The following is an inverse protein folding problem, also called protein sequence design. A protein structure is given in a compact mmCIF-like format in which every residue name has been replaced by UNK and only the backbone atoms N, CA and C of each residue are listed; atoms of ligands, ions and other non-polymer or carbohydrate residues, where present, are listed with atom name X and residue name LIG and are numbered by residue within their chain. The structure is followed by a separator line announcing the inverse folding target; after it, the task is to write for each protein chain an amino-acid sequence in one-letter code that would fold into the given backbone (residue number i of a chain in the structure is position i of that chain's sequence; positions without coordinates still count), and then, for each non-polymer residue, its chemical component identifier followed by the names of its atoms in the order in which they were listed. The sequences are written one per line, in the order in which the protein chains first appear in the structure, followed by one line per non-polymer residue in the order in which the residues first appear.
data_IF_877372996143
#
_entry.id   IF_877372996143
#
_cell.length_a   1.000
_cell.length_b   1.000
_cell.length_c   1.000
_cell.angle_alpha   90.00
_cell.angle_beta   90.00
_cell.angle_gamma   90.00
#
_symmetry.space_group_name_H-M   'P 1'
#
loop_
_entity.id
_entity.type
_entity.pdbx_description
1 polymer ?
#
# COMPACT_ATOMS: atom_id res chain seq x y z
N UNK A 1 -12.20 -35.54 19.39
CA UNK A 1 -11.26 -34.66 18.34
C UNK A 1 -12.18 -34.23 17.34
N UNK A 2 -12.07 -33.20 16.88
CA UNK A 2 -12.26 -32.70 16.05
C UNK A 2 -11.58 -31.57 15.17
N UNK A 3 -10.91 -31.68 14.23
CA UNK A 3 -10.22 -31.16 13.59
C UNK A 3 -11.07 -29.46 13.04
N UNK A 4 -10.84 -28.67 13.32
CA UNK A 4 -11.36 -27.63 12.65
C UNK A 4 -10.65 -26.73 11.86
N UNK A 5 -10.76 -27.11 10.57
CA UNK A 5 -10.50 -26.49 9.39
C UNK A 5 -10.59 -25.32 9.46
N UNK A 6 -9.97 -24.02 9.63
CA UNK A 6 -9.95 -22.84 9.80
C UNK A 6 -10.40 -22.49 8.51
N UNK A 7 -11.48 -22.06 8.31
CA UNK A 7 -12.23 -21.50 6.73
C UNK A 7 -11.27 -20.10 6.28
N UNK A 8 -10.42 -19.92 5.64
CA UNK A 8 -9.75 -18.72 4.99
C UNK A 8 -11.06 -17.98 4.40
N UNK A 9 -10.48 -17.02 5.39
CA UNK A 9 -11.63 -15.64 5.19
C UNK A 9 -11.66 -15.30 3.76
N UNK A 10 -13.02 -14.91 3.27
CA UNK A 10 -12.80 -14.66 1.72
C UNK A 10 -11.77 -13.29 1.59
N UNK A 11 -10.98 -13.19 1.07
CA UNK A 11 -10.45 -11.94 0.34
C UNK A 11 -11.14 -11.33 0.02
N UNK A 12 -11.71 -9.70 0.88
CA UNK A 12 -12.27 -9.18 0.39
C UNK A 12 -11.59 -8.48 -0.53
N UNK A 13 -11.57 -8.63 -1.63
CA UNK A 13 -11.04 -8.22 -3.18
C UNK A 13 -11.22 -6.49 -2.70
N UNK A 14 -10.23 -5.87 -2.55
CA UNK A 14 -10.00 -4.45 -2.72
C UNK A 14 -10.73 -3.73 -4.23
N UNK A 15 -11.66 -2.75 -4.31
CA UNK A 15 -12.38 -2.51 -5.36
C UNK A 15 -11.75 -2.34 -6.75
N UNK A 16 -11.13 -3.40 -7.48
CA UNK A 16 -10.68 -3.42 -9.08
C UNK A 16 -11.23 -1.92 -9.32
N UNK A 17 -10.14 -1.01 -9.17
CA UNK A 17 -10.00 0.20 -9.97
C UNK A 17 -10.51 0.30 -11.62
N UNK A 18 -11.32 0.41 -11.97
CA UNK A 18 -11.94 0.67 -13.12
C UNK A 18 -11.20 1.85 -14.01
N UNK A 19 -10.53 1.78 -14.93
CA UNK A 19 -9.81 2.34 -15.32
C UNK A 19 -10.78 3.60 -16.05
N UNK A 20 -11.16 4.66 -14.88
CA UNK A 20 -11.97 6.11 -15.78
C UNK A 20 -11.22 6.97 -16.35
N UNK A 21 -10.74 6.99 -18.11
CA UNK A 21 -10.60 7.62 -18.44
C UNK A 21 -8.97 7.74 -18.53
N UNK A 22 -7.91 7.26 -18.06
CA UNK A 22 -6.61 7.46 -17.97
C UNK A 22 -5.57 6.49 -18.62
N UNK A 23 -4.78 7.76 -18.73
CA UNK A 23 -3.99 6.99 -20.07
C UNK A 23 -3.28 5.68 -19.48
N UNK A 24 -3.70 5.34 -20.57
CA UNK A 24 -2.81 3.01 -20.44
C UNK A 24 -1.54 3.48 -19.42
N UNK A 25 -0.69 3.92 -19.51
CA UNK A 25 0.78 4.09 -18.64
C UNK A 25 0.57 4.77 -17.25
N UNK A 26 -0.23 5.55 -17.06
CA UNK A 26 -1.28 6.11 -15.73
C UNK A 26 -1.99 4.64 -14.87
N UNK A 27 -2.60 4.15 -16.02
CA UNK A 27 -3.22 2.61 -14.97
C UNK A 27 -2.06 1.88 -14.30
N UNK A 28 -1.26 1.64 -15.27
CA UNK A 28 -0.01 0.80 -15.36
C UNK A 28 0.60 0.79 -13.85
N UNK A 29 1.13 2.43 -13.75
CA UNK A 29 2.40 2.94 -12.54
C UNK A 29 1.49 3.14 -11.53
N UNK A 30 0.17 3.09 -11.21
CA UNK A 30 -1.30 2.62 -10.33
C UNK A 30 -0.76 1.09 -9.56
N UNK A 31 -1.62 0.41 -10.31
CA UNK A 31 -1.54 -0.89 -10.55
C UNK A 31 0.17 -1.53 -9.97
N UNK A 32 1.11 -0.84 -10.17
CA UNK A 32 3.10 -1.70 -9.82
C UNK A 32 2.47 -0.57 -8.25
N UNK A 33 2.49 0.44 -8.25
CA UNK A 33 2.42 0.94 -7.06
C UNK A 33 1.89 0.09 -6.05
N UNK A 34 0.43 -0.22 -6.04
CA UNK A 34 -0.54 -1.17 -5.15
C UNK A 34 -0.10 -2.33 -5.21
N UNK A 35 0.55 -3.07 -5.90
CA UNK A 35 1.32 -4.51 -5.81
C UNK A 35 2.60 -4.51 -4.81
N UNK A 36 3.24 -3.27 -4.86
CA UNK A 36 4.06 -2.90 -4.56
C UNK A 36 3.97 -2.72 -2.86
N UNK A 37 2.79 -1.79 -1.97
CA UNK A 37 1.90 -1.65 -1.19
C UNK A 37 1.49 -2.92 -0.27
N UNK A 38 0.97 -3.91 -1.08
CA UNK A 38 0.04 -5.50 -0.46
C UNK A 38 0.94 -5.88 -0.56
N UNK A 39 2.61 -5.89 -1.25
CA UNK A 39 3.67 -6.99 -0.80
C UNK A 39 4.16 -6.39 1.04
N UNK A 40 4.06 -4.97 0.83
CA UNK A 40 4.98 -4.95 2.10
C UNK A 40 3.64 -4.68 3.56
N UNK A 41 2.30 -5.02 3.20
CA UNK A 41 1.35 -5.16 4.01
C UNK A 41 1.18 -6.66 4.51
N UNK A 42 1.54 -7.73 3.43
CA UNK A 42 1.81 -8.99 4.07
C UNK A 42 3.13 -9.29 4.79
N UNK A 43 4.33 -8.42 3.97
CA UNK A 43 5.42 -8.99 4.73
C UNK A 43 5.18 -8.26 6.71
N UNK A 44 4.20 -7.37 7.11
CA UNK A 44 3.74 -6.55 8.04
C UNK A 44 2.98 -7.88 8.61
N UNK A 45 1.73 -8.09 7.79
CA UNK A 45 0.77 -9.16 8.54
C UNK A 45 1.77 -10.34 9.44
N UNK A 46 3.44 -11.25 8.27
CA UNK A 46 3.83 -12.27 8.91
C UNK A 46 4.24 -11.69 10.08
N UNK A 47 4.96 -10.34 10.23
CA UNK A 47 5.33 -10.68 11.38
C UNK A 47 4.66 -9.63 12.65
N UNK A 48 3.35 -9.09 12.44
CA UNK A 48 2.11 -9.20 13.44
C UNK A 48 1.06 -9.11 13.02
N UNK A 49 0.62 -10.53 12.48
CA UNK A 49 -0.58 -10.82 12.54
C UNK A 49 -1.83 -10.51 12.86
N UNK A 50 -1.72 -9.99 14.61
CA UNK A 50 -2.70 -9.60 15.55
C UNK A 50 -2.97 -7.98 15.50
N UNK A 51 -1.70 -7.15 14.54
CA UNK A 51 -1.57 -5.69 14.66
C UNK A 51 -1.66 -5.54 13.01
N UNK A 52 -2.06 -6.08 12.06
CA UNK A 52 -2.06 -6.06 10.51
C UNK A 52 -3.77 -5.16 10.81
N UNK A 53 -3.89 -4.11 10.05
CA UNK A 53 -4.84 -3.32 9.58
C UNK A 53 -4.71 -3.06 8.36
N UNK A 54 -5.77 -3.76 7.05
CA UNK A 54 -5.79 -3.70 5.52
C UNK A 54 -5.96 -2.46 5.12
N UNK A 55 -6.45 -1.54 6.04
CA UNK A 55 -6.54 0.07 5.74
C UNK A 55 -5.47 0.72 5.84
N UNK A 56 -4.24 0.19 6.24
CA UNK A 56 -3.23 0.72 6.98
C UNK A 56 -1.95 0.90 5.71
N UNK A 57 -0.95 1.67 5.62
CA UNK A 57 0.11 1.65 4.69
C UNK A 57 1.27 1.28 5.55
N UNK A 58 1.58 -0.02 5.48
CA UNK A 58 2.62 -0.52 5.97
C UNK A 58 4.00 -0.24 4.83
N UNK A 59 5.10 0.16 5.38
CA UNK A 59 6.75 -0.03 4.46
C UNK A 59 7.36 -0.97 5.52
N UNK A 60 8.74 -1.24 4.84
CA UNK A 60 9.33 -2.24 5.89
C UNK A 60 10.38 -1.62 6.92
N UNK A 61 10.47 -0.22 6.94
CA UNK A 61 10.73 0.61 8.08
C UNK A 61 9.55 0.57 9.21
N UNK A 62 8.73 0.57 8.94
CA UNK A 62 7.78 0.17 10.06
C UNK A 62 7.87 -0.89 10.85
N UNK A 63 7.83 -1.95 9.80
CA UNK A 63 7.91 -3.07 10.72
C UNK A 63 9.16 -2.88 11.77
N UNK A 64 10.32 -2.83 11.43
CA UNK A 64 11.59 -2.67 12.09
C UNK A 64 11.57 -1.86 13.21
N UNK A 65 10.59 -0.37 13.18
CA UNK A 65 10.28 0.27 14.14
C UNK A 65 9.06 -0.38 15.28
N UNK A 66 8.42 -0.95 14.60
CA UNK A 66 7.44 -1.54 15.45
C UNK A 66 7.94 -2.92 16.38
N UNK A 67 9.15 -3.74 15.79
CA UNK A 67 9.62 -4.30 16.42
C UNK A 67 11.06 -3.54 17.70
N UNK A 68 11.16 -2.46 17.26
CA UNK A 68 11.94 -1.70 18.19
C UNK A 68 11.07 -1.41 19.66
N UNK A 69 9.81 -0.81 19.18
CA UNK A 69 9.06 -0.56 19.79
C UNK A 69 8.02 -1.50 20.80
N UNK A 70 8.51 -2.85 21.11
CA UNK A 70 7.94 -3.70 21.36
C UNK A 70 8.13 -3.53 23.13
N UNK A 71 7.37 -3.58 24.37
CA UNK A 71 7.51 -3.71 25.26
C UNK A 71 8.26 -4.64 26.05
N UNK A 72 7.60 -5.91 25.33
CA UNK A 72 7.94 -7.26 25.91
C UNK A 72 9.25 -7.57 25.55
N UNK A 73 10.21 -8.33 25.86
CA UNK A 73 11.47 -8.72 25.32
C UNK A 73 11.31 -10.27 24.68
N UNK A 74 10.01 -11.28 24.93
CA UNK A 74 10.85 -12.34 24.13
C UNK A 74 9.28 -12.18 23.24
N UNK A 75 8.22 -11.22 22.88
CA UNK A 75 7.63 -10.79 21.84
C UNK A 75 8.52 -10.08 20.89
N UNK A 76 9.79 -8.85 21.29
CA UNK A 76 10.74 -8.58 20.66
C UNK A 76 11.13 -9.55 19.81
N UNK A 77 12.22 -10.49 20.36
CA UNK A 77 12.56 -11.55 20.11
C UNK A 77 12.50 -12.12 18.98
N UNK A 78 11.09 -12.88 19.04
CA UNK A 78 10.18 -13.55 18.07
C UNK A 78 9.94 -12.51 16.90
N UNK A 79 9.72 -12.01 17.39
CA UNK A 79 9.17 -10.67 15.75
C UNK A 79 10.53 -10.90 15.45
N UNK A 80 11.52 -10.05 15.71
CA UNK A 80 12.65 -9.56 14.82
C UNK A 80 13.43 -11.38 14.47
N UNK A 81 13.09 -12.42 15.03
CA UNK A 81 13.40 -13.60 14.29
C UNK A 81 12.78 -14.11 12.90
N UNK A 82 11.24 -14.05 13.46
CA UNK A 82 10.11 -13.80 12.03
C UNK A 82 10.60 -12.96 11.06
N UNK A 83 11.21 -11.82 11.01
CA UNK A 83 11.37 -10.89 9.85
C UNK A 83 13.09 -11.14 9.87
N UNK A 84 13.52 -11.24 10.43
CA UNK A 84 14.78 -11.80 9.49
C UNK A 84 15.13 -13.09 8.44
N UNK A 85 13.93 -14.17 9.55
CA UNK A 85 13.72 -15.18 8.40
C UNK A 85 13.50 -14.85 7.04
N UNK A 86 12.53 -14.25 7.48
CA UNK A 86 11.53 -13.73 6.05
C UNK A 86 12.67 -12.94 4.98
N UNK A 87 13.34 -11.99 5.56
CA UNK A 87 14.13 -11.37 4.71
C UNK A 87 15.27 -12.59 3.96
N UNK A 88 15.55 -13.02 4.55
CA UNK A 88 16.36 -13.96 4.13
C UNK A 88 15.87 -15.51 3.42
N UNK A 89 14.93 -15.63 3.03
CA UNK A 89 13.59 -16.10 2.35
C UNK A 89 13.53 -15.56 1.35
N UNK A 90 13.17 -14.35 1.29
CA UNK A 90 13.10 -13.42 0.19
C UNK A 90 14.17 -13.05 -0.79
N UNK A 91 15.78 -12.61 -0.30
CA UNK A 91 16.30 -12.67 -0.39
C UNK A 91 16.61 -11.14 -0.79
N UNK A 92 15.86 -10.41 0.10
CA UNK A 92 15.25 -8.60 -0.40
C UNK A 92 16.68 -8.27 -0.21
N UNK A 93 17.38 -7.93 -1.14
CA UNK A 93 18.52 -6.62 -0.90
C UNK A 93 18.48 -5.42 -1.50
N UNK A 94 18.92 -4.31 -0.31
CA UNK A 94 18.73 -3.10 -0.67
C UNK A 94 18.12 -2.63 -1.86
N UNK A 95 18.54 -3.17 -2.90
CA UNK A 95 17.83 -2.41 -4.59
C UNK A 95 17.01 -2.92 -4.66
N UNK A 96 16.40 -4.23 -3.92
CA UNK A 96 14.77 -4.35 -4.25
C UNK A 96 13.86 -3.16 -3.71
N UNK A 97 14.03 -3.13 -2.10
CA UNK A 97 13.65 -2.11 -1.10
C UNK A 97 13.82 -0.65 -1.85
N UNK A 98 14.96 -0.27 -2.45
CA UNK A 98 14.65 0.85 -3.11
C UNK A 98 13.72 0.80 -4.71
N UNK A 99 13.75 -0.22 -5.25
CA UNK A 99 12.47 0.02 -6.31
C UNK A 99 11.36 0.03 -5.64
N UNK A 100 11.05 -0.84 -5.14
CA UNK A 100 9.54 -0.77 -4.20
C UNK A 100 9.48 0.64 -3.77
N UNK A 101 9.95 1.15 -3.01
CA UNK A 101 9.94 2.74 -2.76
C UNK A 101 9.95 3.68 -4.37
N UNK A 102 10.60 3.54 -5.15
CA UNK A 102 10.90 4.53 -6.55
C UNK A 102 9.38 4.17 -7.14
N UNK A 103 8.91 2.87 -7.04
CA UNK A 103 7.61 2.13 -7.52
C UNK A 103 6.47 2.68 -6.90
N UNK A 104 6.59 3.02 -5.60
CA UNK A 104 5.24 4.00 -4.71
C UNK A 104 5.15 5.34 -4.69
N UNK A 105 6.48 5.80 -4.89
CA UNK A 105 6.94 7.22 -5.43
C UNK A 105 6.03 7.62 -6.77
N UNK A 106 6.44 6.72 -7.75
CA UNK A 106 6.17 7.05 -8.94
C UNK A 106 4.13 7.05 -8.74
N UNK A 107 3.93 6.47 -7.92
CA UNK A 107 2.11 5.51 -7.69
C UNK A 107 2.24 7.36 -7.20
N UNK A 108 2.33 7.80 -6.37
CA UNK A 108 2.21 9.28 -5.32
C UNK A 108 2.56 10.32 -6.38
N UNK A 109 2.78 10.22 -7.15
CA UNK A 109 3.01 11.44 -8.09
C UNK A 109 1.75 11.15 -9.39
N UNK A 110 1.49 9.89 -9.65
CA UNK A 110 0.47 9.58 -10.65
C UNK A 110 -1.00 10.19 -9.87
N UNK A 111 -1.48 9.64 -8.63
CA UNK A 111 -2.11 9.60 -7.86
C UNK A 111 -2.67 10.92 -7.17
N UNK A 112 -1.34 11.59 -6.83
CA UNK A 112 -1.46 13.34 -6.68
C UNK A 112 -0.77 14.12 -7.13
N UNK A 113 -1.11 14.52 -8.56
CA UNK A 113 -0.17 15.55 -9.18
C UNK A 113 0.10 17.02 -8.93
N UNK A 114 0.80 17.83 -8.92
CA UNK A 114 0.91 19.10 -8.49
C UNK A 114 -0.31 19.77 -8.45
N UNK A 115 -0.61 20.73 -7.69
CA UNK A 115 -2.03 21.40 -8.45
C UNK A 115 -1.31 22.69 -8.35
N UNK A 116 -1.22 23.02 -9.94
CA UNK A 116 -1.40 24.46 -10.25
C UNK A 116 -2.17 25.07 -10.91
N UNK A 117 -2.65 26.48 -11.06
CA UNK A 117 -3.72 26.70 -11.42
C UNK A 117 -4.40 26.51 -12.49
N UNK A 118 -3.10 26.43 -13.62
CA UNK A 118 -3.52 25.89 -15.09
C UNK A 118 -4.39 24.66 -14.88
N UNK A 119 -4.31 23.33 -14.02
CA UNK A 119 -5.25 22.44 -13.49
C UNK A 119 -6.02 22.49 -12.93
N UNK A 120 -6.07 23.65 -11.87
CA UNK A 120 -7.37 23.96 -11.17
C UNK A 120 -8.18 24.55 -12.15
N UNK A 121 -8.13 25.35 -13.02
CA UNK A 121 -9.03 26.27 -14.43
C UNK A 121 -9.41 25.07 -15.68
N UNK A 122 -8.38 24.35 -15.83
CA UNK A 122 -8.93 23.02 -16.75
C UNK A 122 -10.01 22.29 -15.84
N UNK A 123 -9.81 21.89 -14.92
CA UNK A 123 -10.31 20.89 -13.31
C UNK A 123 -11.64 21.54 -13.83
N UNK A 124 -12.19 22.91 -13.02
CA UNK A 124 -12.92 23.71 -12.73
C UNK A 124 -14.14 23.83 -14.45
N UNK A 125 -13.66 23.89 -15.32
CA UNK A 125 -13.79 23.77 -16.38
C UNK A 125 -14.55 22.80 -17.12
N UNK A 126 -14.18 21.62 -16.89
CA UNK A 126 -14.60 20.45 -17.32
C UNK A 126 -15.77 19.64 -16.11
N UNK A 127 -15.47 20.27 -14.84
CA UNK A 127 -16.72 20.05 -13.84
C UNK A 127 -17.98 20.52 -14.18
N UNK A 128 -17.57 22.05 -14.39
CA UNK A 128 -18.71 22.85 -15.03
C UNK A 128 -19.39 22.36 -16.45
N UNK A 129 -18.42 22.15 -17.14
CA UNK A 129 -19.08 21.65 -18.32
C UNK A 129 -20.05 20.11 -18.53
N UNK A 130 -19.31 19.67 -17.47
CA UNK A 130 -19.86 17.91 -16.95
C UNK A 130 -22.07 18.63 -15.94
N UNK A 131 -21.85 19.29 -15.88
CA UNK A 131 -22.75 19.43 -14.71
C UNK A 131 -22.74 19.47 -13.38
N UNK A 132 -21.14 19.05 -12.71
CA UNK A 132 -20.90 18.78 -11.58
C UNK A 132 -20.85 19.57 -10.59
N UNK A 133 -20.27 21.13 -11.02
CA UNK A 133 -20.27 22.27 -10.31
C UNK A 133 -21.51 22.72 -10.30
N UNK A 134 -22.35 22.16 -8.82
CA UNK A 134 -23.49 22.56 -8.69
C UNK A 134 -22.77 23.66 -7.53
N UNK A 135 -23.08 25.48 -7.57
CA UNK A 135 -23.45 25.80 -6.47
C UNK A 135 -21.76 26.29 -6.03
N UNK A 136 -20.72 26.67 -7.01
CA UNK A 136 -19.75 27.73 -6.80
C UNK A 136 -19.89 29.37 -6.98
N UNK A 137 -20.36 29.70 -6.27
CA UNK A 137 -20.65 30.98 -5.91
C UNK A 137 -20.39 31.66 -4.83
#
# INVERSE_FOLDING_TARGET
MANKVLKVAERVALPFIQPTSADPLTSRSLVLGELCWQIQGMMYQHVFPNSYDSKKSYKMKHIEQDIDDLEDEQQRKEAKKIWNELKQKLKCKRRHIRAMKSIQDGRNVTAHPVIDEVLVDTSVRIMNEAGKLEDWH
#
